data_IF_204475150274
#
_entry.id   IF_204475150274
#
_cell.length_a   1.000
_cell.length_b   1.000
_cell.length_c   1.000
_cell.angle_alpha   90.00
_cell.angle_beta   90.00
_cell.angle_gamma   90.00
#
_symmetry.space_group_name_H-M   'P 1'
#
loop_
_entity.id
_entity.type
_entity.pdbx_description
1 polymer ?
#
# COMPACT_ATOMS: atom_id res chain seq x y z
N UNK A 1 20.66 14.26 -21.63
CA UNK A 1 19.91 13.89 -21.56
C UNK A 1 19.83 12.51 -20.87
N UNK A 2 20.23 11.95 -21.89
CA UNK A 2 20.53 10.74 -22.06
C UNK A 2 21.04 9.89 -20.37
N UNK A 3 22.22 10.42 -19.96
CA UNK A 3 22.83 10.51 -18.97
C UNK A 3 22.00 10.29 -17.36
N UNK A 4 21.24 11.64 -17.76
CA UNK A 4 20.62 11.28 -16.74
C UNK A 4 19.26 10.75 -16.30
N UNK A 5 18.84 10.53 -17.40
CA UNK A 5 17.62 9.56 -17.99
C UNK A 5 18.07 8.20 -17.48
N UNK A 6 18.89 8.04 -17.69
CA UNK A 6 19.38 6.38 -17.37
C UNK A 6 20.12 6.39 -15.28
N UNK A 7 20.53 7.28 -14.63
CA UNK A 7 20.44 7.91 -13.46
C UNK A 7 19.57 7.29 -12.73
N UNK A 8 18.26 8.27 -13.49
CA UNK A 8 16.96 8.08 -12.72
C UNK A 8 16.10 6.89 -12.95
N UNK A 9 16.29 6.10 -13.70
CA UNK A 9 15.62 4.73 -14.35
C UNK A 9 16.88 3.83 -12.77
N UNK A 10 17.57 3.77 -12.82
CA UNK A 10 18.61 3.15 -11.79
C UNK A 10 17.88 3.15 -10.42
N UNK A 11 18.07 4.62 -10.10
CA UNK A 11 17.33 4.83 -8.68
C UNK A 11 15.84 4.73 -8.64
N UNK A 12 15.36 4.92 -9.51
CA UNK A 12 13.54 4.51 -9.52
C UNK A 12 13.33 2.59 -9.52
N UNK A 13 14.10 1.87 -10.36
CA UNK A 13 14.47 0.34 -9.90
C UNK A 13 14.85 0.47 -8.78
N UNK A 14 15.91 0.66 -7.98
CA UNK A 14 16.18 0.48 -6.71
C UNK A 14 15.55 0.67 -5.40
N UNK A 15 14.89 2.20 -5.65
CA UNK A 15 13.27 2.69 -5.15
C UNK A 15 12.42 1.98 -4.78
N UNK A 16 12.17 1.26 -6.11
CA UNK A 16 10.49 0.63 -5.97
C UNK A 16 11.34 -0.78 -5.69
N UNK A 17 12.30 -1.72 -5.75
CA UNK A 17 12.68 -2.90 -5.50
C UNK A 17 12.71 -2.71 -3.33
N UNK A 18 13.24 -1.53 -3.05
CA UNK A 18 13.01 -0.92 -1.03
C UNK A 18 11.42 -1.16 -1.22
N UNK A 19 10.74 -0.65 -1.52
CA UNK A 19 9.25 -0.12 -1.80
C UNK A 19 8.54 -1.34 -1.48
N UNK A 20 8.87 -2.54 -2.28
CA UNK A 20 8.28 -3.49 -2.80
C UNK A 20 8.96 -4.68 -1.60
N UNK A 21 10.21 -4.69 -1.21
CA UNK A 21 10.69 -5.27 -0.30
C UNK A 21 9.38 -4.96 1.18
N UNK A 22 9.22 -3.68 1.70
CA UNK A 22 9.05 -3.34 2.54
C UNK A 22 7.33 -3.73 2.65
N UNK A 23 6.79 -3.72 1.56
CA UNK A 23 5.28 -4.30 1.13
C UNK A 23 4.94 -5.31 0.93
N UNK A 24 6.08 -6.53 1.14
CA UNK A 24 6.39 -8.36 1.45
C UNK A 24 5.90 -8.17 2.88
N UNK A 25 7.04 -7.38 3.94
CA UNK A 25 7.41 -7.61 4.95
C UNK A 25 5.98 -6.60 5.44
N UNK A 26 4.40 -6.58 4.80
CA UNK A 26 3.73 -6.19 5.42
C UNK A 26 3.48 -4.71 6.14
N UNK A 27 4.25 -3.74 5.42
CA UNK A 27 5.08 -2.24 5.48
C UNK A 27 4.49 -1.73 3.84
N UNK A 28 2.85 -1.57 4.21
CA UNK A 28 2.42 -0.61 2.87
C UNK A 28 2.09 0.40 3.26
N UNK A 29 2.98 1.13 3.77
CA UNK A 29 3.48 2.71 4.63
C UNK A 29 4.28 3.47 3.09
N UNK A 30 5.19 2.22 2.52
CA UNK A 30 6.11 2.66 2.39
C UNK A 30 5.78 3.60 0.54
N UNK A 31 6.52 4.42 0.16
CA UNK A 31 6.35 5.41 -1.47
C UNK A 31 7.63 5.19 -1.97
N UNK A 32 8.24 5.05 -3.66
CA UNK A 32 8.95 5.70 -4.68
C UNK A 32 8.50 7.31 -4.53
N UNK A 33 9.92 7.76 -4.21
CA UNK A 33 9.64 9.40 -3.84
C UNK A 33 9.69 9.62 -5.94
N UNK A 34 9.12 10.44 -6.62
CA UNK A 34 8.83 10.90 -7.31
C UNK A 34 9.64 11.84 -8.06
N UNK A 35 10.52 12.52 -7.04
CA UNK A 35 11.20 13.75 -7.52
C UNK A 35 12.17 13.56 -8.55
N UNK A 36 12.68 14.20 -9.93
CA UNK A 36 13.77 14.05 -10.93
C UNK A 36 12.97 12.86 -11.39
N UNK A 37 11.90 12.12 -11.15
CA UNK A 37 11.30 11.28 -12.32
C UNK A 37 10.33 11.77 -13.43
N UNK A 38 10.58 11.50 -14.23
CA UNK A 38 9.02 12.14 -15.27
C UNK A 38 9.22 11.23 -16.67
N UNK A 39 8.28 11.55 -16.97
CA UNK A 39 7.83 10.50 -17.96
C UNK A 39 7.54 9.35 -17.79
N UNK A 40 8.08 8.09 -18.78
CA UNK A 40 8.04 7.05 -18.44
C UNK A 40 8.10 6.45 -17.03
N UNK A 41 9.39 6.86 -16.26
CA UNK A 41 9.57 6.85 -15.40
C UNK A 41 8.97 7.27 -14.31
N UNK A 42 8.57 8.00 -14.53
CA UNK A 42 7.33 8.88 -13.63
C UNK A 42 6.19 8.25 -13.61
N UNK A 43 5.83 7.83 -14.81
CA UNK A 43 4.47 7.32 -14.80
C UNK A 43 4.20 5.61 -14.00
N UNK A 44 5.57 4.79 -14.37
CA UNK A 44 6.15 3.80 -13.36
C UNK A 44 6.17 3.87 -11.89
N UNK A 45 6.53 5.06 -11.48
CA UNK A 45 6.72 4.95 -9.81
C UNK A 45 5.04 5.17 -9.33
N UNK A 46 4.71 5.72 -10.24
CA UNK A 46 3.44 6.86 -9.75
C UNK A 46 2.24 5.24 -10.13
N UNK A 47 2.24 4.26 -10.71
CA UNK A 47 1.30 3.42 -10.93
C UNK A 47 1.64 1.99 -9.84
N UNK A 48 3.22 2.25 -9.24
CA UNK A 48 3.80 0.84 -7.84
C UNK A 48 3.02 2.04 -6.62
N UNK A 49 3.32 3.47 -6.61
CA UNK A 49 2.75 4.02 -5.49
C UNK A 49 0.89 3.69 -5.37
N UNK A 50 0.35 3.70 -6.59
CA UNK A 50 -0.95 3.46 -6.68
C UNK A 50 -1.71 2.18 -6.28
N UNK A 51 -0.81 1.00 -6.52
CA UNK A 51 -1.07 -0.54 -6.18
C UNK A 51 -0.94 -0.45 -4.93
N UNK A 52 -0.31 0.10 -4.27
CA UNK A 52 0.28 0.26 -2.97
C UNK A 52 -0.93 0.86 -1.78
N UNK A 53 -1.44 1.81 -2.64
CA UNK A 53 -2.67 3.04 -1.83
C UNK A 53 -3.48 1.90 -2.08
N UNK A 54 -4.36 0.96 -2.66
CA UNK A 54 -5.15 0.48 -3.34
C UNK A 54 -5.37 -0.84 -2.56
N UNK A 55 -3.52 -1.70 -2.29
CA UNK A 55 -3.68 -2.83 -1.53
C UNK A 55 -4.09 -2.15 0.14
N UNK A 56 -3.51 -1.04 0.65
CA UNK A 56 -3.83 -0.23 1.68
C UNK A 56 -5.44 -0.19 1.90
N UNK A 57 -6.05 0.22 1.11
CA UNK A 57 -7.62 0.48 1.52
C UNK A 57 -8.11 -0.34 1.30
N UNK A 58 -7.91 -1.77 0.28
CA UNK A 58 -8.51 -2.71 0.64
C UNK A 58 -8.25 -3.67 2.05
N UNK A 59 -6.90 -3.76 2.33
CA UNK A 59 -6.50 -3.84 3.96
C UNK A 59 -7.42 -3.59 4.94
N UNK A 60 -7.68 -1.73 4.61
CA UNK A 60 -8.29 -1.09 5.63
C UNK A 60 -9.90 -1.60 5.80
N UNK A 61 -10.46 -1.74 4.42
CA UNK A 61 -11.87 -2.58 4.17
C UNK A 61 -12.09 -3.81 4.86
N UNK A 62 -11.22 -4.83 4.81
CA UNK A 62 -11.40 -6.14 5.73
C UNK A 62 -11.38 -6.11 6.77
N UNK A 63 -10.49 -5.13 7.43
CA UNK A 63 -9.79 -4.75 9.11
C UNK A 63 -11.70 -3.80 9.61
N UNK A 64 -12.11 -3.14 8.78
CA UNK A 64 -13.54 -2.65 8.88
C UNK A 64 -14.30 -3.79 9.38
N UNK A 65 -14.53 -4.43 8.32
CA UNK A 65 -15.52 -5.83 8.00
C UNK A 65 -15.15 -6.34 9.38
N UNK A 66 -14.04 -6.84 9.51
CA UNK A 66 -14.01 -7.91 10.95
C UNK A 66 -14.21 -7.48 12.32
N UNK A 67 -14.01 -5.74 12.27
CA UNK A 67 -14.65 -5.19 13.81
C UNK A 67 -16.35 -5.35 13.94
N UNK A 68 -17.14 -4.85 12.92
CA UNK A 68 -18.61 -5.16 12.48
C UNK A 68 -19.22 -6.83 12.42
N UNK A 69 -18.49 -7.38 12.30
CA UNK A 69 -18.43 -8.76 12.71
C UNK A 69 -18.33 -8.96 14.30
N UNK A 70 -17.32 -8.91 14.70
CA UNK A 70 -16.88 -8.34 16.15
C UNK A 70 -18.17 -8.18 16.99
N UNK A 71 -18.15 -7.14 16.67
CA UNK A 71 -19.67 -6.26 17.50
C UNK A 71 -20.24 -6.51 17.56
N UNK A 72 -20.98 -7.40 16.34
CA UNK A 72 -22.32 -7.87 16.22
C UNK A 72 -22.26 -9.48 17.16
N UNK A 73 -21.03 -10.04 16.97
CA UNK A 73 -20.80 -11.37 18.07
C UNK A 73 -20.92 -11.11 19.47
N UNK A 74 -20.27 -9.63 20.04
CA UNK A 74 -21.10 -9.36 21.08
C UNK A 74 -22.22 -9.24 21.81
N UNK A 75 -22.54 -8.47 20.86
CA UNK A 75 -23.98 -8.00 20.56
C UNK A 75 -25.20 -9.24 21.35
N UNK A 76 -24.29 -10.83 20.50
CA UNK A 76 -25.63 -11.27 20.38
C UNK A 76 -25.34 -12.57 21.70
N UNK A 77 -23.73 -12.16 22.06
CA UNK A 77 -23.19 -12.93 23.20
C UNK A 77 -24.02 -12.28 24.51
N UNK A 78 -24.14 -10.89 24.76
CA UNK A 78 -24.73 -10.34 25.78
C UNK A 78 -26.25 -10.67 25.90
N UNK A 79 -26.72 -10.21 24.84
CA UNK A 79 -28.50 -10.77 24.59
C UNK A 79 -28.99 -12.59 25.06
N UNK A 80 -27.74 -13.02 25.12
CA UNK A 80 -28.01 -14.14 25.36
C UNK A 80 -28.36 -14.82 26.86
N UNK A 81 -27.06 -13.79 27.17
CA UNK A 81 -26.75 -13.79 29.02
C UNK A 81 -28.39 -13.26 29.11
N UNK A 82 -28.74 -12.51 28.63
CA UNK A 82 -29.46 -11.73 29.30
C UNK A 82 -31.14 -12.17 29.54
N UNK A 83 -31.50 -13.93 28.98
CA UNK A 83 -32.30 -14.48 28.77
C UNK A 83 -32.54 -15.70 29.30
#
# INVERSE_FOLDING_TARGET
>A
SLFLDSQALQLAVEQTQKVIAAAKEHDLTQRVPLEGKTGEIGELCKGVNGLLDNMSDVISQIKASAREVANAAAEISTSTTDL
#
